data_IF_836908999271
#
_entry.id   IF_836908999271
#
_cell.length_a   1.000
_cell.length_b   1.000
_cell.length_c   1.000
_cell.angle_alpha   90.00
_cell.angle_beta   90.00
_cell.angle_gamma   90.00
#
_symmetry.space_group_name_H-M   'P 1'
#
loop_
_entity.id
_entity.type
_entity.pdbx_description
1 polymer ?
#
# COMPACT_ATOMS: atom_id res chain seq x y z
N UNK A 1 14.14 -25.62 2.67
CA UNK A 1 13.78 -23.82 2.36
C UNK A 1 15.23 -23.67 2.63
N UNK A 2 15.77 -22.89 1.34
CA UNK A 2 16.93 -22.38 1.45
C UNK A 2 16.31 -20.48 2.36
N UNK A 3 17.13 -20.10 2.86
CA UNK A 3 17.36 -19.30 3.80
C UNK A 3 17.77 -18.15 2.93
N UNK A 4 16.93 -16.77 2.46
CA UNK A 4 16.83 -15.59 2.19
C UNK A 4 19.06 -15.94 2.54
N UNK A 5 19.29 -15.28 1.59
CA UNK A 5 21.07 -14.86 2.47
C UNK A 5 21.05 -13.57 2.44
N UNK A 6 20.95 -13.11 3.67
CA UNK A 6 20.78 -11.47 3.84
C UNK A 6 21.70 -10.58 3.23
N UNK A 7 22.97 -11.42 3.19
CA UNK A 7 24.57 -10.56 2.79
C UNK A 7 23.86 -10.58 1.36
N UNK A 8 23.62 -11.37 0.16
CA UNK A 8 23.49 -10.83 -1.18
C UNK A 8 21.52 -9.70 -1.41
N UNK A 9 20.62 -9.77 0.06
CA UNK A 9 19.98 -8.84 -0.14
C UNK A 9 20.74 -7.51 0.32
N UNK A 10 21.49 -7.11 1.14
CA UNK A 10 22.46 -6.11 1.91
C UNK A 10 22.98 -5.48 0.24
N UNK A 11 23.48 -6.24 0.01
CA UNK A 11 24.34 -5.85 -1.48
C UNK A 11 23.34 -5.43 -2.46
N UNK A 12 22.39 -6.09 -3.18
CA UNK A 12 21.54 -5.67 -3.68
C UNK A 12 21.03 -4.42 -3.42
N UNK A 13 20.64 -3.87 -2.10
CA UNK A 13 19.95 -2.68 -1.58
C UNK A 13 20.76 -1.68 -1.57
N UNK A 14 22.41 -1.86 -1.31
CA UNK A 14 23.04 -0.92 -1.91
C UNK A 14 23.25 -0.28 -3.41
N UNK A 15 23.16 -1.22 -3.69
CA UNK A 15 22.97 -1.21 -5.72
C UNK A 15 21.51 -0.44 -6.01
N UNK A 16 20.64 -0.92 -5.26
CA UNK A 16 19.34 -0.39 -5.37
C UNK A 16 18.99 1.08 -4.89
N UNK A 17 19.48 1.40 -3.98
CA UNK A 17 19.42 2.67 -3.41
C UNK A 17 20.67 3.93 -3.71
N UNK A 18 21.14 2.66 -4.54
CA UNK A 18 22.29 3.99 -5.63
C UNK A 18 21.45 4.39 -6.84
N UNK A 19 21.10 3.94 -7.38
CA UNK A 19 19.81 3.93 -8.17
C UNK A 19 19.12 4.94 -8.25
N UNK A 20 18.44 5.08 -7.13
CA UNK A 20 16.96 5.85 -6.56
C UNK A 20 17.81 7.40 -6.27
N UNK A 21 17.29 8.68 -7.43
CA UNK A 21 17.41 10.05 -6.80
C UNK A 21 16.71 10.18 -5.77
N UNK A 22 17.04 10.71 -4.79
CA UNK A 22 16.62 11.11 -3.71
C UNK A 22 16.51 12.38 -4.26
N UNK A 23 15.00 13.16 -3.93
CA UNK A 23 14.85 14.51 -4.43
C UNK A 23 15.35 15.19 -2.85
N UNK A 24 15.85 15.89 -2.90
CA UNK A 24 16.36 16.93 -1.40
C UNK A 24 15.48 17.87 -1.13
N UNK A 25 14.34 17.91 -2.17
CA UNK A 25 13.06 19.22 -1.48
C UNK A 25 12.04 18.49 -0.96
N UNK A 26 12.31 16.69 -0.56
CA UNK A 26 11.64 16.03 -0.38
C UNK A 26 12.01 15.34 0.99
N UNK A 27 13.32 14.98 0.67
CA UNK A 27 14.06 14.33 1.59
C UNK A 27 15.34 15.04 1.92
N UNK A 28 15.21 14.47 3.35
CA UNK A 28 16.69 15.43 4.13
C UNK A 28 17.83 14.75 3.33
N UNK A 29 19.20 15.61 3.73
CA UNK A 29 19.95 15.82 2.75
C UNK A 29 21.15 14.61 3.25
N UNK A 30 20.97 13.94 4.32
CA UNK A 30 21.27 12.20 4.64
C UNK A 30 19.99 11.39 4.54
N UNK A 31 18.82 11.49 3.82
CA UNK A 31 18.59 10.35 4.13
C UNK A 31 18.83 8.66 3.02
N UNK A 32 19.83 8.91 2.31
CA UNK A 32 20.24 7.68 1.72
C UNK A 32 21.22 7.23 3.19
N UNK A 33 22.32 7.89 3.68
CA UNK A 33 23.33 7.57 4.58
C UNK A 33 22.39 7.18 5.85
N UNK A 34 21.25 7.69 6.16
CA UNK A 34 20.23 6.75 7.41
C UNK A 34 19.89 5.70 6.71
N UNK A 35 19.24 5.29 5.38
CA UNK A 35 19.12 4.25 5.05
C UNK A 35 20.35 3.02 5.43
N UNK A 36 21.25 3.76 5.09
CA UNK A 36 22.63 2.56 4.83
C UNK A 36 22.85 2.76 6.26
N UNK A 37 22.71 3.05 6.92
CA UNK A 37 23.07 2.73 8.82
C UNK A 37 21.81 2.11 8.99
N UNK A 38 20.49 1.86 8.48
CA UNK A 38 19.60 1.22 8.83
C UNK A 38 19.65 -0.87 7.68
N UNK A 39 20.14 -0.19 6.81
CA UNK A 39 20.86 -1.75 6.29
C UNK A 39 21.72 -2.63 6.92
N UNK A 40 22.87 -1.77 7.17
CA UNK A 40 24.33 -2.13 8.17
C UNK A 40 23.66 -3.14 9.04
N UNK A 41 22.49 -2.73 9.77
CA UNK A 41 22.13 -3.37 11.46
C UNK A 41 21.15 -4.09 10.74
N UNK A 42 20.75 -4.94 9.49
CA UNK A 42 19.64 -5.76 9.52
C UNK A 42 19.95 -7.14 9.41
N UNK A 43 19.43 -7.92 10.11
CA UNK A 43 20.03 -9.63 10.17
C UNK A 43 18.71 -10.50 9.68
N UNK A 44 17.52 -9.78 8.72
CA UNK A 44 16.17 -10.34 8.38
C UNK A 44 15.99 -9.51 6.86
N UNK A 45 15.08 -10.30 6.38
CA UNK A 45 14.49 -9.72 5.09
C UNK A 45 13.78 -8.36 5.23
N UNK A 46 12.84 -8.86 6.18
CA UNK A 46 11.94 -7.51 6.68
C UNK A 46 12.31 -6.49 7.33
N UNK A 47 13.71 -6.70 8.08
CA UNK A 47 14.40 -5.01 8.36
C UNK A 47 14.92 -4.94 7.35
N UNK A 48 15.60 -5.16 6.01
CA UNK A 48 16.20 -4.87 4.76
C UNK A 48 14.83 -4.01 4.17
N UNK A 49 13.88 -4.89 4.01
CA UNK A 49 12.45 -4.11 3.04
C UNK A 49 12.00 -2.37 3.89
N UNK A 50 12.72 -2.73 4.98
CA UNK A 50 12.21 -1.45 6.03
C UNK A 50 12.82 -0.86 6.07
N UNK A 51 14.24 -1.08 5.55
CA UNK A 51 14.97 -0.12 5.33
C UNK A 51 15.27 0.90 4.01
N UNK A 52 14.40 0.22 2.92
CA UNK A 52 13.82 0.87 1.78
C UNK A 52 12.47 2.06 2.09
N UNK A 53 12.18 3.16 1.81
CA UNK A 53 11.51 3.91 1.37
C UNK A 53 9.93 3.16 0.98
N UNK A 54 9.04 4.01 1.92
CA UNK A 54 7.78 3.03 2.05
C UNK A 54 7.11 3.37 0.53
N UNK A 55 7.43 4.37 -0.52
CA UNK A 55 7.06 4.70 -1.77
C UNK A 55 7.15 3.49 -3.01
N UNK A 56 8.43 3.03 -2.22
CA UNK A 56 9.93 2.15 -3.10
C UNK A 56 9.84 0.74 -2.66
N UNK A 57 9.05 0.07 -2.00
CA UNK A 57 9.49 -1.11 -1.84
C UNK A 57 8.95 -1.95 -2.53
N UNK A 58 7.87 -2.34 -3.09
CA UNK A 58 7.38 -2.87 -3.96
C UNK A 58 8.02 -2.84 -5.19
N UNK A 59 9.07 -1.72 -5.79
CA UNK A 59 9.07 -1.60 -6.57
C UNK A 59 11.07 -1.86 -6.95
N UNK A 60 11.64 -2.23 -5.52
CA UNK A 60 12.81 -2.89 -4.67
C UNK A 60 12.27 -4.30 -5.03
N UNK A 61 11.04 -5.00 -4.20
CA UNK A 61 10.91 -6.40 -4.16
C UNK A 61 10.68 -6.74 -6.04
N UNK A 62 9.86 -6.09 -6.84
CA UNK A 62 10.14 -6.67 -8.10
C UNK A 62 11.23 -6.48 -8.66
N UNK A 63 12.53 -5.43 -8.16
CA UNK A 63 13.58 -5.48 -8.75
C UNK A 63 14.44 -7.03 -8.52
N UNK A 64 14.40 -7.08 -7.47
CA UNK A 64 14.97 -8.17 -6.42
C UNK A 64 14.72 -9.89 -7.42
N UNK A 65 13.05 -9.73 -7.47
CA UNK A 65 12.40 -10.57 -8.06
C UNK A 65 13.16 -11.23 -9.75
N UNK A 66 13.37 -9.46 -10.34
CA UNK A 66 13.43 -9.89 -12.25
C UNK A 66 15.04 -10.19 -11.63
N UNK A 67 15.95 -10.21 -11.08
CA UNK A 67 17.23 -10.55 -10.65
C UNK A 67 17.37 -12.10 -10.26
N UNK A 68 16.23 -12.73 -9.84
CA UNK A 68 16.25 -13.94 -9.26
C UNK A 68 16.84 -13.70 -7.97
N UNK A 69 16.68 -12.69 -7.27
CA UNK A 69 17.72 -13.19 -5.74
C UNK A 69 16.45 -13.72 -4.55
N UNK A 70 15.23 -13.31 -5.08
CA UNK A 70 14.62 -14.03 -4.62
C UNK A 70 13.41 -14.58 -5.40
N UNK A 71 12.61 -15.47 -4.69
CA UNK A 71 11.87 -16.78 -5.36
C UNK A 71 10.43 -16.08 -5.11
N UNK A 72 9.62 -16.72 -6.40
CA UNK A 72 8.51 -16.34 -6.31
C UNK A 72 7.35 -16.27 -4.82
N UNK A 73 7.66 -17.87 -4.40
CA UNK A 73 6.94 -17.24 -2.81
C UNK A 73 7.64 -16.55 -1.94
N UNK A 74 9.05 -16.05 -1.51
CA UNK A 74 9.61 -15.14 -0.99
C UNK A 74 8.64 -13.61 -1.40
N UNK A 75 8.74 -13.51 -2.59
CA UNK A 75 8.28 -12.37 -3.13
C UNK A 75 6.93 -12.34 -2.56
N UNK A 76 6.21 -13.28 -2.97
CA UNK A 76 4.61 -13.25 -2.33
C UNK A 76 4.50 -13.08 -0.89
N UNK A 77 5.34 -13.40 0.09
CA UNK A 77 4.95 -13.11 1.24
C UNK A 77 5.22 -12.20 1.46
N UNK A 78 6.75 -10.99 1.19
CA UNK A 78 7.02 -9.88 1.19
C UNK A 78 5.52 -8.95 0.60
N UNK A 79 5.40 -9.12 -0.22
CA UNK A 79 4.11 -8.23 -0.93
C UNK A 79 3.00 -8.10 -0.06
N UNK A 80 3.03 -9.76 0.32
CA UNK A 80 1.30 -9.63 1.54
C UNK A 80 2.14 -9.07 2.83
N UNK A 81 2.82 -9.28 3.00
CA UNK A 81 3.63 -8.84 4.64
C UNK A 81 3.63 -7.09 4.65
N UNK A 82 3.99 -6.23 4.13
CA UNK A 82 4.13 -5.31 3.64
C UNK A 82 2.83 -4.44 3.28
N UNK A 83 1.75 -5.03 3.01
CA UNK A 83 0.82 -4.51 1.94
C UNK A 83 0.40 -3.16 2.28
N UNK A 84 -0.11 -3.29 4.08
CA UNK A 84 -0.83 -2.00 4.82
C UNK A 84 0.28 -1.14 5.21
N UNK A 85 1.63 -1.08 4.77
CA UNK A 85 2.68 -0.74 5.12
C UNK A 85 3.00 0.55 3.38
N UNK A 86 2.93 -0.05 2.39
CA UNK A 86 3.05 0.66 1.46
C UNK A 86 2.39 1.77 1.35
N UNK A 87 2.88 2.67 0.84
CA UNK A 87 2.84 4.05 -0.09
C UNK A 87 2.67 3.96 -1.47
N UNK A 88 1.82 5.24 -2.30
CA UNK A 88 2.02 5.34 -3.48
C UNK A 88 1.83 4.04 -4.26
N UNK A 89 1.04 3.06 -4.04
CA UNK A 89 0.24 1.92 -4.99
C UNK A 89 0.44 2.25 -6.39
N UNK A 90 -0.21 3.38 -7.03
CA UNK A 90 0.14 3.92 -8.39
C UNK A 90 0.95 4.01 -9.09
N UNK A 91 2.56 4.35 -8.43
CA UNK A 91 3.73 4.47 -9.32
C UNK A 91 4.48 3.45 -8.16
N UNK A 92 4.09 2.04 -7.65
CA UNK A 92 5.00 1.59 -6.86
C UNK A 92 5.89 0.50 -7.55
N UNK A 93 6.11 0.89 -9.00
CA UNK A 93 6.97 -0.50 -9.52
C UNK A 93 6.85 -1.80 -9.43
N UNK A 94 5.26 -1.78 -9.01
CA UNK A 94 5.01 -3.40 -9.53
C UNK A 94 3.59 -3.15 -10.07
N UNK A 95 3.22 -4.30 -11.27
CA UNK A 95 2.09 -4.28 -11.81
C UNK A 95 1.14 -5.08 -11.03
N UNK A 96 -0.32 -4.37 -10.70
CA UNK A 96 -1.60 -4.54 -10.39
C UNK A 96 -1.84 -6.20 -10.94
N UNK A 97 -1.07 -6.89 -11.98
CA UNK A 97 -1.32 -8.20 -12.01
C UNK A 97 -0.21 -9.37 -11.37
N UNK A 98 0.53 -8.61 -11.36
CA UNK A 98 1.77 -9.29 -10.76
C UNK A 98 1.21 -9.19 -9.31
N UNK A 99 0.90 -7.87 -8.37
CA UNK A 99 0.42 -7.73 -7.15
C UNK A 99 -0.43 -8.81 -7.21
N UNK A 100 -1.76 -9.13 -7.56
CA UNK A 100 -2.53 -9.94 -7.58
C UNK A 100 -1.79 -11.52 -7.89
N UNK A 101 -1.16 -11.48 -8.53
CA UNK A 101 -0.38 -12.85 -8.23
C UNK A 101 -0.17 -13.05 -7.21
N UNK A 102 0.33 -12.09 -6.65
CA UNK A 102 1.48 -12.45 -5.43
C UNK A 102 0.40 -12.74 -4.40
N UNK A 103 -0.37 -12.14 -4.10
CA UNK A 103 -1.16 -12.01 -2.95
C UNK A 103 -2.04 -13.42 -3.41
N UNK A 104 -2.66 -13.83 -4.12
CA UNK A 104 -2.74 -15.25 -4.20
C UNK A 104 -2.06 -16.33 -3.91
N UNK A 105 -0.73 -15.94 -4.12
CA UNK A 105 0.33 -17.10 -4.02
C UNK A 105 1.00 -17.10 -2.45
N UNK A 106 0.72 -15.79 -1.68
CA UNK A 106 1.09 -15.48 -0.48
C UNK A 106 0.60 -16.57 0.85
N UNK A 107 1.64 -17.04 1.34
CA UNK A 107 1.19 -17.51 2.67
C UNK A 107 -0.13 -16.40 3.39
N UNK A 108 -0.60 -17.03 4.01
CA UNK A 108 -1.49 -15.86 4.48
C UNK A 108 -2.23 -17.03 6.25
N UNK A 109 -2.92 -16.30 7.18
CA UNK A 109 -3.40 -16.84 7.91
C UNK A 109 -4.23 -17.84 7.66
N UNK A 110 -4.48 -18.73 8.48
CA UNK A 110 -5.31 -20.05 8.08
C UNK A 110 -6.65 -19.40 8.51
N UNK A 111 -6.84 -18.33 9.37
CA UNK A 111 -8.12 -17.96 9.45
C UNK A 111 -8.76 -16.92 9.05
N UNK A 112 -8.11 -16.56 7.33
CA UNK A 112 -8.63 -15.13 6.53
C UNK A 112 -10.12 -15.74 5.78
N UNK A 113 -9.60 -17.11 5.93
CA UNK A 113 -11.54 -17.79 5.62
C UNK A 113 -12.67 -17.30 6.48
N UNK A 114 -12.18 -17.71 7.34
CA UNK A 114 -13.85 -17.33 8.76
C UNK A 114 -13.52 -16.00 8.98
N UNK A 115 -12.50 -15.18 8.92
CA UNK A 115 -12.65 -13.65 8.98
C UNK A 115 -13.27 -12.87 7.72
N UNK A 116 -13.42 -13.55 6.20
CA UNK A 116 -13.67 -13.77 5.52
C UNK A 116 -15.17 -13.53 5.42
N UNK A 117 -15.78 -14.85 6.65
CA UNK A 117 -16.83 -15.29 6.44
C UNK A 117 -17.83 -14.94 7.15
N UNK A 118 -17.59 -14.16 8.57
CA UNK A 118 -17.81 -13.22 9.48
C UNK A 118 -17.72 -11.97 9.30
N UNK A 119 -17.70 -11.61 7.71
CA UNK A 119 -17.95 -10.07 7.34
C UNK A 119 -19.35 -9.66 7.11
N UNK A 120 -20.20 -11.23 6.94
CA UNK A 120 -21.77 -10.77 6.27
C UNK A 120 -22.44 -12.46 6.61
N UNK A 121 -23.68 -12.23 6.57
CA UNK A 121 -24.02 -13.52 6.81
C UNK A 121 -24.58 -14.14 4.59
N UNK A 122 -24.45 -13.11 4.49
CA UNK A 122 -24.48 -13.05 2.56
C UNK A 122 -23.16 -13.45 1.66
N UNK A 123 -23.30 -14.43 0.52
CA UNK A 123 -22.48 -14.66 -0.54
C UNK A 123 -21.35 -13.24 -0.65
N UNK A 124 -21.91 -12.40 -0.94
CA UNK A 124 -21.34 -11.00 -1.37
C UNK A 124 -21.33 -9.87 -0.29
N UNK A 125 -20.29 -9.13 0.10
CA UNK A 125 -20.31 -8.10 0.53
C UNK A 125 -19.91 -6.61 0.15
N UNK A 126 -20.72 -5.43 0.54
CA UNK A 126 -20.17 -4.02 0.06
C UNK A 126 -18.93 -3.32 0.48
N UNK A 127 -18.10 -3.46 -0.02
CA UNK A 127 -16.85 -2.53 -0.09
C UNK A 127 -16.95 -1.02 -0.64
N UNK A 128 -16.30 -0.56 -0.05
CA UNK A 128 -15.70 1.32 -0.38
C UNK A 128 -14.64 1.35 -0.77
N UNK A 129 -14.20 2.39 -1.55
CA UNK A 129 -13.37 3.30 -1.92
C UNK A 129 -12.79 4.47 -1.96
N UNK A 130 -12.39 5.28 -1.23
CA UNK A 130 -12.05 6.66 -1.08
C UNK A 130 -10.75 6.87 -2.02
N UNK A 131 -11.41 7.52 -3.20
CA UNK A 131 -9.96 8.67 -3.82
C UNK A 131 -10.14 9.83 -4.17
N UNK A 132 -9.03 10.62 -4.45
CA UNK A 132 -9.12 12.06 -5.22
C UNK A 132 -9.56 12.24 -6.72
N UNK A 133 -9.01 11.31 -7.56
CA UNK A 133 -9.26 11.14 -9.07
C UNK A 133 -10.55 9.93 -9.09
N UNK A 134 -11.45 10.30 -10.05
CA UNK A 134 -12.56 9.41 -10.51
C UNK A 134 -12.37 8.39 -11.17
N UNK A 135 -11.38 7.38 -10.29
CA UNK A 135 -11.27 5.91 -10.61
C UNK A 135 -10.88 4.99 -9.19
N UNK A 136 -12.34 4.17 -9.33
CA UNK A 136 -12.37 2.79 -8.62
C UNK A 136 -11.08 2.10 -9.00
N UNK A 137 -10.75 1.78 -10.35
CA UNK A 137 -9.27 0.53 -10.38
C UNK A 137 -7.85 0.82 -9.27
N UNK A 138 -8.18 0.46 -8.19
CA UNK A 138 -7.70 0.29 -6.77
C UNK A 138 -7.62 -1.53 -6.68
N UNK A 139 -6.88 -2.06 -5.90
CA UNK A 139 -7.16 -3.31 -5.51
C UNK A 139 -7.35 -3.26 -4.12
N UNK A 140 -6.90 -1.91 -3.39
CA UNK A 140 -7.35 -1.81 -1.54
C UNK A 140 -8.87 -1.50 -1.73
N UNK A 141 -9.45 -1.67 -1.11
CA UNK A 141 -11.13 -1.29 -1.04
C UNK A 141 -11.36 -1.55 0.58
N UNK A 142 -12.54 -1.54 1.76
CA UNK A 142 -12.75 -1.41 2.98
C UNK A 142 -13.97 -1.58 3.06
N UNK A 143 -14.23 -2.62 4.00
CA UNK A 143 -15.82 -2.68 4.39
C UNK A 143 -16.76 -1.37 5.19
N UNK A 144 -15.86 -0.96 5.22
CA UNK A 144 -16.06 0.39 6.54
C UNK A 144 -15.96 1.79 5.60
N UNK A 145 -17.59 2.37 4.81
CA UNK A 145 -17.85 3.62 4.48
C UNK A 145 -17.05 4.85 5.37
N UNK A 146 -16.72 4.75 6.28
CA UNK A 146 -15.62 5.88 7.02
C UNK A 146 -14.67 5.85 6.76
N UNK A 147 -13.51 5.03 6.45
CA UNK A 147 -12.59 4.78 6.30
C UNK A 147 -12.62 5.34 5.02
N UNK A 148 -13.38 4.48 3.83
CA UNK A 148 -13.17 5.22 2.70
C UNK A 148 -13.81 6.97 2.56
N UNK A 149 -14.03 7.43 3.44
CA UNK A 149 -14.55 9.04 3.22
C UNK A 149 -13.24 9.43 3.90
N UNK A 150 -12.96 9.17 4.75
CA UNK A 150 -11.89 9.79 5.23
C UNK A 150 -10.28 9.32 4.01
N UNK A 151 -10.25 8.64 3.57
CA UNK A 151 -8.92 8.28 2.07
C UNK A 151 -9.53 9.53 1.01
N UNK A 152 -10.53 9.38 0.77
CA UNK A 152 -11.39 10.35 -0.18
C UNK A 152 -10.81 11.83 0.16
N UNK A 153 -11.20 12.05 1.40
CA UNK A 153 -11.28 13.63 1.64
C UNK A 153 -9.54 14.06 2.50
N UNK A 154 -8.66 12.71 2.69
CA UNK A 154 -7.35 13.25 3.29
C UNK A 154 -6.41 13.79 2.70
N UNK A 155 -5.99 14.90 2.80
CA UNK A 155 -5.24 16.13 2.09
C UNK A 155 -5.97 16.74 1.22
N UNK A 156 -6.95 17.21 0.94
CA UNK A 156 -7.72 17.55 0.02
C UNK A 156 -8.16 19.02 0.93
N UNK A 157 -7.92 19.98 0.55
CA UNK A 157 -8.64 21.61 0.26
C UNK A 157 -10.28 22.02 0.33
N UNK A 158 -10.24 23.04 0.35
CA UNK A 158 -11.63 24.04 0.48
C UNK A 158 -11.80 23.73 -1.50
N UNK A 159 -12.70 23.54 -2.04
CA UNK A 159 -13.22 23.25 -3.29
C UNK A 159 -12.50 22.03 -4.02
N UNK A 160 -11.74 21.25 -3.44
CA UNK A 160 -11.13 20.25 -3.69
C UNK A 160 -12.37 18.97 -4.28
N UNK A 161 -12.42 18.71 -5.24
CA UNK A 161 -13.21 16.76 -5.32
C UNK A 161 -12.78 15.85 -5.11
N UNK A 162 -13.42 15.09 -4.41
CA UNK A 162 -13.30 13.59 -3.98
C UNK A 162 -14.06 12.43 -4.20
N UNK A 163 -13.49 11.38 -4.51
CA UNK A 163 -15.00 10.38 -4.92
C UNK A 163 -14.85 9.47 -3.68
N UNK A 164 -16.28 9.02 -3.21
CA UNK A 164 -16.42 7.69 -2.47
C UNK A 164 -17.36 6.36 -3.97
N UNK A 165 -16.22 5.59 -4.09
CA UNK A 165 -17.20 4.14 -4.65
C UNK A 165 -17.36 3.48 -4.07
N UNK A 166 -18.63 2.66 -4.26
CA UNK A 166 -19.52 1.67 -3.76
C UNK A 166 -19.21 0.85 -4.51
N UNK A 167 -19.38 -0.64 -4.12
CA UNK A 167 -19.47 -1.64 -4.70
C UNK A 167 -19.52 -3.09 -4.54
N UNK A 168 -20.44 -4.04 -4.73
CA UNK A 168 -19.68 -5.42 -4.07
C UNK A 168 -19.41 -6.53 -4.55
N UNK A 169 -18.63 -7.18 -4.13
CA UNK A 169 -17.70 -8.15 -4.56
C UNK A 169 -18.22 -9.81 -3.61
N UNK A 170 -18.24 -11.01 -4.64
CA UNK A 170 -18.37 -11.90 -3.96
C UNK A 170 -16.90 -12.40 -2.93
N UNK A 171 -17.33 -13.12 -1.73
CA UNK A 171 -16.62 -13.22 -0.81
C UNK A 171 -15.32 -13.94 -1.59
N UNK A 172 -15.65 -15.01 -2.06
CA UNK A 172 -14.59 -16.25 -2.68
C UNK A 172 -13.61 -14.91 -4.12
N UNK A 173 -13.48 -14.59 -3.99
CA UNK A 173 -13.16 -13.26 -5.06
C UNK A 173 -12.41 -12.14 -4.23
N UNK A 174 -12.40 -11.69 -2.76
CA UNK A 174 -11.65 -11.58 -1.90
C UNK A 174 -10.01 -11.98 -1.57
N UNK A 175 -8.58 -11.52 -1.82
CA UNK A 175 -7.80 -11.89 -2.21
C UNK A 175 -6.97 -11.58 -1.12
N UNK A 176 -7.54 -10.70 -0.14
CA UNK A 176 -6.77 -10.94 1.38
C UNK A 176 -7.57 -10.00 2.20
N UNK A 177 -7.70 -9.68 3.73
CA UNK A 177 -8.65 -8.92 4.43
C UNK A 177 -7.99 -8.85 5.37
N UNK A 178 -7.21 -7.16 5.98
CA UNK A 178 -6.57 -6.74 6.80
C UNK A 178 -7.06 -6.06 7.83
N UNK A 179 -7.55 -6.61 8.97
CA UNK A 179 -8.09 -5.76 10.34
C UNK A 179 -7.29 -4.86 11.07
N UNK A 180 -5.77 -4.85 10.60
CA UNK A 180 -5.34 -4.24 11.59
C UNK A 180 -5.69 -2.48 10.82
N UNK A 181 -4.87 -1.77 12.16
CA UNK A 181 -4.92 -0.38 11.96
C UNK A 181 -6.25 0.15 11.96
N UNK A 182 -7.79 -0.75 12.43
CA UNK A 182 -9.24 -0.38 12.33
C UNK A 182 -9.88 -0.04 10.88
N UNK A 183 -8.84 -0.09 9.73
CA UNK A 183 -9.19 0.16 8.55
C UNK A 183 -9.83 -0.60 7.68
N UNK A 184 -9.65 -2.26 8.08
CA UNK A 184 -10.73 -3.23 7.42
C UNK A 184 -10.54 -3.57 6.10
N UNK A 185 -9.24 -3.45 5.70
CA UNK A 185 -8.97 -3.85 4.44
C UNK A 185 -9.22 -4.54 3.20
N UNK A 186 -9.73 -4.63 2.67
CA UNK A 186 -10.58 -5.64 1.46
C UNK A 186 -9.20 -5.92 0.40
N UNK A 187 -8.34 -6.66 0.17
CA UNK A 187 -7.93 -6.78 -1.15
C UNK A 187 -8.68 -7.48 -2.69
N UNK A 188 -9.08 -7.03 -3.48
CA UNK A 188 -9.51 -7.84 -4.28
C UNK A 188 -9.10 -6.80 -5.56
N UNK A 189 -9.20 -8.20 -6.89
CA UNK A 189 -9.29 -7.94 -8.01
C UNK A 189 -10.53 -6.74 -8.64
N UNK A 190 -10.16 -5.67 -8.70
CA UNK A 190 -10.95 -4.18 -9.15
C UNK A 190 -12.00 -4.80 -10.38
N UNK A 191 -12.02 -5.69 -10.78
CA UNK A 191 -12.45 -6.29 -12.63
C UNK A 191 -13.56 -7.02 -12.17
N UNK A 192 -13.49 -7.37 -11.00
CA UNK A 192 -14.83 -9.14 -10.11
C UNK A 192 -15.68 -8.01 -9.45
N UNK A 193 -15.63 -6.66 -8.93
CA UNK A 193 -16.82 -5.32 -8.71
C UNK A 193 -17.81 -5.60 -9.50
N UNK A 194 -18.80 -5.72 -8.59
CA UNK A 194 -20.14 -5.43 -9.53
C UNK A 194 -20.56 -4.37 -9.09
N UNK A 195 -21.99 -3.78 -9.29
CA UNK A 195 -22.95 -2.85 -9.14
C UNK A 195 -22.31 -1.49 -8.33
N UNK A 196 -21.42 -1.09 -9.34
CA UNK A 196 -20.29 0.24 -9.08
C UNK A 196 -21.18 1.31 -8.68
N UNK A 197 -21.24 2.26 -7.82
CA UNK A 197 -21.79 3.59 -7.86
C UNK A 197 -20.71 4.74 -7.34
N UNK A 198 -20.75 5.94 -7.58
CA UNK A 198 -19.48 6.32 -7.23
C UNK A 198 -20.30 7.92 -6.51
N UNK A 199 -20.50 8.98 -5.54
CA UNK A 199 -20.22 9.55 -4.81
C UNK A 199 -19.33 10.49 -4.95
N UNK A 200 -19.51 11.54 -5.59
CA UNK A 200 -19.07 12.70 -5.70
C UNK A 200 -18.69 13.83 -4.22
N UNK A 201 -17.62 13.65 -4.00
CA UNK A 201 -17.90 14.72 -2.57
C UNK A 201 -17.02 16.17 -3.24
N UNK A 202 -17.55 18.05 -3.03
CA UNK A 202 -16.77 18.56 -3.12
C UNK A 202 -16.47 18.98 -1.47
N UNK A 203 -15.12 19.50 -1.16
CA UNK A 203 -14.67 19.49 0.08
C UNK A 203 -15.09 20.96 0.26
N UNK A 204 -16.05 21.18 1.28
CA UNK A 204 -16.24 22.16 2.11
C UNK A 204 -15.81 22.07 3.67
N UNK A 205 -14.69 22.71 4.17
CA UNK A 205 -14.31 22.82 5.18
C UNK A 205 -13.62 21.31 5.30
N UNK A 206 -12.35 21.58 5.51
CA UNK A 206 -11.80 19.98 5.77
C UNK A 206 -10.68 20.10 7.08
N UNK A 207 -11.27 20.17 8.09
CA UNK A 207 -10.23 20.80 9.53
C UNK A 207 -8.93 20.21 9.35
N UNK A 208 -9.18 18.54 8.99
CA UNK A 208 -7.45 18.18 8.96
C UNK A 208 -6.58 18.82 8.17
N UNK A 209 -6.91 19.23 7.32
CA UNK A 209 -6.47 20.24 5.75
C UNK A 209 -5.72 21.62 6.81
N UNK A 210 -5.94 21.79 8.07
CA UNK A 210 -6.03 22.97 8.85
C UNK A 210 -4.55 22.51 9.40
N UNK A 211 -4.29 21.46 9.91
CA UNK A 211 -2.65 20.86 10.29
C UNK A 211 -1.87 20.68 9.07
N UNK A 212 -2.26 20.71 7.59
CA UNK A 212 -1.39 20.95 6.78
C UNK A 212 -1.06 22.27 6.52
N UNK A 213 -1.77 23.20 6.85
CA UNK A 213 -1.07 24.72 6.98
C UNK A 213 0.41 25.11 7.44
N UNK A 214 0.57 24.54 9.02
CA UNK A 214 1.43 24.20 9.54
C UNK A 214 2.91 23.78 9.10
N UNK A 215 2.44 23.04 8.20
CA UNK A 215 3.79 22.33 7.51
C UNK A 215 4.36 23.00 6.28
N UNK A 216 3.28 24.03 5.94
CA UNK A 216 3.62 24.67 4.65
C UNK A 216 3.99 26.14 5.59
N UNK A 217 3.78 26.43 6.62
CA UNK A 217 4.90 27.43 7.35
C UNK A 217 5.93 27.32 7.84
N UNK A 218 6.22 26.21 8.26
CA UNK A 218 7.58 25.97 8.36
C UNK A 218 8.73 25.81 7.58
N UNK A 219 8.24 25.62 5.94
CA UNK A 219 8.78 25.40 4.65
C UNK A 219 9.24 26.80 4.22
N UNK A 220 8.68 27.87 4.81
CA UNK A 220 8.34 29.46 4.39
C UNK A 220 8.76 30.89 5.65
N UNK A 221 9.21 30.03 6.18
CA UNK A 221 9.29 31.12 7.37
C UNK A 221 11.14 30.94 8.80
N UNK A 222 11.70 31.42 8.09
CA UNK A 222 13.29 32.29 8.74
C UNK A 222 14.27 30.82 8.23
#
# INVERSE_FOLDING_TARGET
MIQIDIETIKNAFCIYISSLEYDSFYYGKDEKQRRLGWIEKADRFSQCLSAVNKGNRFDYLNWLHKLEIITDQECADAVYSIWTMQERFYRCGMSKAKMIKFIKMAEKSPLLQSDIDDLSDEKTVTIYRGVKINNYRGLSWTIDKSVADWFARRFGHNGDKCYVFIGTINKKDILALFSSRNEKEVVCDYRKIKNIQCEEIIIYDNPQSQFDKHIKMCITGE
#
